data_IF_602171578682
#
_entry.id   IF_602171578682
#
_cell.length_a   1.000
_cell.length_b   1.000
_cell.length_c   1.000
_cell.angle_alpha   90.00
_cell.angle_beta   90.00
_cell.angle_gamma   90.00
#
_symmetry.space_group_name_H-M   'P 1'
#
loop_
_entity.id
_entity.type
_entity.pdbx_description
1 polymer ?
#
# COMPACT_ATOMS: atom_id res chain seq x y z
N UNK A 1 26.63 -11.29 13.95
CA UNK A 1 25.67 -11.79 15.01
C UNK A 1 24.66 -10.63 14.64
N UNK A 2 23.52 -10.28 14.32
CA UNK A 2 22.83 -9.81 14.26
C UNK A 2 21.08 -10.04 14.47
N UNK A 3 20.48 -10.29 15.84
CA UNK A 3 19.73 -10.80 16.35
C UNK A 3 18.16 -10.58 15.45
N UNK A 4 17.29 -11.17 15.22
CA UNK A 4 16.65 -11.64 14.86
C UNK A 4 15.27 -11.82 16.01
N UNK A 5 15.07 -9.85 15.60
CA UNK A 5 13.43 -9.92 16.57
C UNK A 5 12.42 -10.95 15.98
N UNK A 6 12.29 -11.80 16.57
CA UNK A 6 11.32 -12.61 16.50
C UNK A 6 9.81 -11.88 16.12
N UNK A 7 9.39 -12.00 15.31
CA UNK A 7 8.19 -11.16 15.52
C UNK A 7 6.75 -12.12 15.80
N UNK A 8 7.04 -13.18 15.93
CA UNK A 8 6.02 -13.91 16.79
C UNK A 8 5.85 -13.31 18.18
N UNK A 9 6.87 -13.85 18.95
CA UNK A 9 7.00 -12.94 20.58
C UNK A 9 6.29 -11.93 20.60
N UNK A 10 6.57 -10.83 19.85
CA UNK A 10 5.80 -9.40 19.91
C UNK A 10 4.21 -9.32 19.68
N UNK A 11 4.06 -10.42 18.59
CA UNK A 11 2.18 -10.85 18.42
C UNK A 11 1.65 -11.18 19.28
N UNK A 12 2.50 -12.04 20.01
CA UNK A 12 2.09 -12.65 21.41
C UNK A 12 1.65 -12.29 22.91
N UNK A 13 2.85 -11.13 22.70
CA UNK A 13 2.81 -10.20 23.83
C UNK A 13 1.60 -8.98 23.51
N UNK A 14 1.26 -8.82 22.28
CA UNK A 14 0.40 -7.86 21.89
C UNK A 14 -0.89 -8.01 21.91
N UNK A 15 -1.38 -9.46 21.99
CA UNK A 15 -2.75 -10.03 22.37
C UNK A 15 -3.10 -10.14 23.76
N UNK A 16 -1.81 -10.18 24.49
CA UNK A 16 -2.17 -10.19 26.19
C UNK A 16 -2.54 -8.39 26.22
N UNK A 17 -1.93 -8.02 25.79
CA UNK A 17 -1.95 -6.06 26.41
C UNK A 17 -3.58 -5.79 25.71
N UNK A 18 -3.49 -6.03 24.44
CA UNK A 18 -5.05 -5.67 24.07
C UNK A 18 -6.59 -6.25 24.77
N UNK A 19 -5.87 -7.59 24.90
CA UNK A 19 -6.87 -8.40 25.74
C UNK A 19 -7.24 -7.69 27.07
N UNK A 20 -6.10 -7.28 28.05
CA UNK A 20 -6.57 -6.56 28.94
C UNK A 20 -6.75 -4.93 28.92
N UNK A 21 -6.50 -4.36 27.84
CA UNK A 21 -7.08 -3.07 27.21
C UNK A 21 -8.50 -3.44 27.47
N UNK A 22 -8.94 -4.13 26.30
CA UNK A 22 -10.46 -4.22 26.19
C UNK A 22 -10.89 -4.71 27.45
N UNK A 23 -10.08 -5.66 28.63
CA UNK A 23 -11.52 -6.36 29.95
C UNK A 23 -11.40 -4.60 30.56
N UNK A 24 -10.23 -3.54 30.62
CA UNK A 24 -10.20 -2.64 31.31
C UNK A 24 -11.47 -1.90 30.80
N UNK A 25 -11.66 -1.11 29.74
CA UNK A 25 -12.70 -0.74 29.12
C UNK A 25 -14.11 -1.58 29.11
N UNK A 26 -14.58 -2.96 28.93
CA UNK A 26 -15.64 -3.18 29.92
C UNK A 26 -15.79 -3.26 31.48
N UNK A 27 -15.10 -3.27 31.96
CA UNK A 27 -15.40 -2.92 33.31
C UNK A 27 -15.52 -1.60 33.72
N UNK A 28 -15.07 -0.06 32.77
CA UNK A 28 -15.88 1.04 33.12
C UNK A 28 -16.83 1.29 32.44
N UNK A 29 -17.34 0.59 31.75
CA UNK A 29 -18.99 0.62 31.10
C UNK A 29 -20.12 -0.06 32.21
N UNK A 30 -19.54 -1.29 32.70
CA UNK A 30 -20.29 -1.80 33.90
C UNK A 30 -20.79 -0.70 34.93
N UNK A 31 -20.08 0.20 35.41
CA UNK A 31 -20.35 1.06 36.75
C UNK A 31 -21.07 2.33 36.18
N UNK A 32 -21.37 2.52 34.83
CA UNK A 32 -22.38 3.86 34.37
C UNK A 32 -24.08 2.56 34.04
N UNK A 33 -24.97 2.78 34.43
CA UNK A 33 -26.01 2.32 34.39
C UNK A 33 -26.78 2.23 33.30
N UNK A 34 -27.30 0.52 32.49
CA UNK A 34 -28.16 0.68 31.75
C UNK A 34 -28.09 1.59 30.55
N UNK A 35 -27.21 1.60 29.01
CA UNK A 35 -28.05 1.87 27.62
C UNK A 35 -28.78 0.74 27.15
N UNK A 36 -30.13 0.87 27.07
CA UNK A 36 -30.89 0.12 25.87
C UNK A 36 -30.16 0.10 24.54
N UNK A 37 -29.56 -0.87 24.08
CA UNK A 37 -28.49 -0.58 22.60
C UNK A 37 -30.30 -0.96 21.64
N UNK A 38 -30.77 0.49 20.81
CA UNK A 38 -31.60 0.53 20.32
C UNK A 38 -31.02 -0.03 18.57
N UNK A 39 -30.87 -0.81 17.75
CA UNK A 39 -31.11 -1.29 16.57
C UNK A 39 -30.11 0.32 15.48
N UNK A 40 -29.21 -0.20 14.97
CA UNK A 40 -28.57 0.75 13.87
C UNK A 40 -28.61 0.01 12.39
N UNK A 41 -29.91 0.54 12.36
CA UNK A 41 -29.79 0.96 10.96
C UNK A 41 -29.36 1.83 10.24
N UNK A 42 -28.56 2.18 9.26
CA UNK A 42 -28.48 3.17 8.21
C UNK A 42 -28.62 4.50 8.53
N UNK A 43 -27.84 5.09 8.77
CA UNK A 43 -27.43 6.67 8.99
C UNK A 43 -26.52 7.41 7.91
N UNK A 44 -26.71 7.93 6.81
CA UNK A 44 -26.41 8.31 5.76
C UNK A 44 -26.12 9.66 6.34
N UNK A 45 -24.89 10.36 6.04
CA UNK A 45 -24.72 11.70 6.38
C UNK A 45 -25.41 12.53 5.05
N UNK A 46 -26.23 13.20 5.09
CA UNK A 46 -26.61 14.24 4.73
C UNK A 46 -26.56 15.54 5.33
N UNK A 47 -25.23 16.27 5.40
CA UNK A 47 -25.16 17.52 5.10
C UNK A 47 -26.23 18.32 4.73
N UNK A 48 -27.04 19.14 4.92
CA UNK A 48 -27.64 20.38 4.93
C UNK A 48 -27.74 21.23 5.80
N UNK A 49 -27.60 22.29 5.33
CA UNK A 49 -27.23 23.69 5.57
C UNK A 49 -28.33 24.13 5.68
N UNK A 50 -29.21 24.07 7.01
CA UNK A 50 -29.95 25.25 7.40
C UNK A 50 -29.92 26.35 8.51
N UNK A 51 -29.81 27.51 8.18
CA UNK A 51 -30.09 28.65 8.54
C UNK A 51 -31.02 29.09 9.00
N UNK A 52 -32.04 28.97 9.65
CA UNK A 52 -32.92 30.19 10.28
C UNK A 52 -33.87 29.37 11.09
N UNK A 53 -33.98 30.01 12.01
CA UNK A 53 -35.60 30.55 12.82
C UNK A 53 -35.26 30.31 14.26
N UNK A 54 -34.78 30.99 15.32
CA UNK A 54 -35.02 31.40 16.69
C UNK A 54 -36.26 31.49 16.72
N UNK A 55 -37.14 31.41 17.05
CA UNK A 55 -38.64 31.34 17.97
C UNK A 55 -38.28 31.27 19.04
N UNK A 56 -38.44 32.81 19.85
CA UNK A 56 -38.28 32.96 21.29
C UNK A 56 -40.46 31.91 21.65
N UNK A 57 -39.74 31.04 22.43
CA UNK A 57 -41.48 30.82 23.34
C UNK A 57 -41.07 31.19 24.37
N UNK A 58 -41.87 31.92 24.96
CA UNK A 58 -41.96 32.65 25.88
C UNK A 58 -42.52 31.81 27.35
N UNK A 59 -42.46 31.52 28.45
CA UNK A 59 -42.81 31.34 29.82
C UNK A 59 -43.57 29.91 29.95
N UNK A 60 -43.40 29.43 30.25
CA UNK A 60 -44.19 28.42 31.47
C UNK A 60 -43.17 27.56 32.41
N UNK A 61 -42.87 27.87 33.80
CA UNK A 61 -42.30 27.37 34.50
C UNK A 61 -42.17 26.11 34.61
N UNK A 62 -41.07 24.83 34.27
CA UNK A 62 -40.88 24.06 35.11
C UNK A 62 -39.47 23.48 34.38
N UNK A 63 -38.54 23.89 35.48
CA UNK A 63 -37.13 24.21 35.89
C UNK A 63 -36.69 22.30 35.66
N UNK A 64 -36.68 22.01 34.72
CA UNK A 64 -36.23 20.81 33.85
C UNK A 64 -34.36 21.08 33.75
N UNK A 65 -33.40 21.10 35.14
CA UNK A 65 -32.21 21.16 35.06
C UNK A 65 -31.98 20.06 34.26
N UNK A 66 -31.53 20.38 33.09
CA UNK A 66 -30.64 19.44 31.90
C UNK A 66 -29.41 19.55 32.71
N UNK A 67 -28.89 19.17 33.61
CA UNK A 67 -27.38 18.61 33.81
C UNK A 67 -26.61 17.95 32.17
N UNK A 68 -26.62 19.20 31.74
CA UNK A 68 -25.73 18.83 30.66
C UNK A 68 -24.05 18.32 31.06
N UNK A 69 -24.24 17.35 30.66
CA UNK A 69 -22.77 16.82 31.45
C UNK A 69 -21.67 16.60 30.88
N UNK A 70 -21.22 17.68 30.63
CA UNK A 70 -20.13 18.00 30.52
C UNK A 70 -18.84 17.32 31.02
N UNK A 71 -19.35 16.08 30.80
CA UNK A 71 -17.86 15.56 30.73
C UNK A 71 -16.14 15.73 30.23
N UNK A 72 -16.16 16.79 30.72
CA UNK A 72 -14.90 16.70 29.93
C UNK A 72 -13.60 15.80 29.86
N UNK A 73 -12.65 15.74 29.01
CA UNK A 73 -11.82 14.98 28.92
C UNK A 73 -10.97 15.40 29.63
N UNK A 74 -10.24 14.57 30.67
CA UNK A 74 -9.55 14.85 31.26
C UNK A 74 -7.83 14.85 30.70
N UNK A 75 -7.27 16.35 30.94
CA UNK A 75 -5.37 15.46 30.32
C UNK A 75 -4.98 14.63 30.71
N UNK A 76 -5.29 14.01 31.66
CA UNK A 76 -4.51 12.80 31.84
C UNK A 76 -5.04 11.73 31.03
N UNK A 77 -6.34 11.16 30.66
CA UNK A 77 -6.97 10.05 29.79
C UNK A 77 -6.77 10.62 27.77
N UNK A 78 -6.33 12.25 27.70
CA UNK A 78 -5.74 12.14 26.25
C UNK A 78 -4.43 11.90 26.41
N UNK A 79 -3.57 12.37 27.27
CA UNK A 79 -2.08 11.85 27.25
C UNK A 79 -1.76 10.30 26.92
N UNK A 80 -2.67 9.46 27.76
CA UNK A 80 -2.41 8.12 28.03
C UNK A 80 -3.24 7.14 26.32
N UNK A 81 -4.05 8.34 25.57
CA UNK A 81 -4.69 7.54 24.29
C UNK A 81 -3.39 7.70 23.19
N UNK A 82 -3.49 9.22 23.58
CA UNK A 82 -1.77 9.55 22.87
C UNK A 82 -0.53 8.78 22.64
N UNK A 83 -0.50 8.12 23.94
CA UNK A 83 0.92 7.44 24.12
C UNK A 83 0.57 6.21 23.44
N UNK A 84 -0.74 5.28 23.72
CA UNK A 84 -1.32 4.04 23.61
C UNK A 84 -0.79 4.02 21.47
N UNK A 85 -1.56 4.71 20.94
CA UNK A 85 -1.18 5.25 19.65
C UNK A 85 -0.25 5.06 19.21
N UNK A 86 0.58 6.10 19.90
CA UNK A 86 2.17 6.33 19.33
C UNK A 86 3.14 5.28 19.16
N UNK A 87 2.73 4.20 20.32
CA UNK A 87 2.81 3.18 20.18
C UNK A 87 3.08 1.80 18.66
N UNK A 88 1.13 1.59 19.29
CA UNK A 88 0.89 0.92 17.67
C UNK A 88 1.17 1.49 16.53
N UNK A 89 1.34 2.44 15.90
CA UNK A 89 1.84 3.35 15.20
C UNK A 89 3.13 2.80 15.08
N UNK A 90 4.22 2.90 15.79
CA UNK A 90 5.73 2.79 15.66
C UNK A 90 5.67 1.60 15.00
N UNK A 91 4.68 0.30 15.46
CA UNK A 91 4.80 -1.20 15.29
C UNK A 91 4.43 -1.36 13.68
N UNK A 92 3.25 -0.52 13.30
CA UNK A 92 2.42 -0.67 11.94
C UNK A 92 3.12 -0.14 11.04
N UNK A 93 3.71 0.63 11.18
CA UNK A 93 4.47 1.87 9.73
C UNK A 93 5.17 1.05 8.85
N UNK A 94 6.02 0.02 9.69
CA UNK A 94 7.13 -0.32 8.83
C UNK A 94 6.44 -1.89 7.62
N UNK A 95 5.64 -2.57 8.79
CA UNK A 95 4.69 -3.45 7.72
C UNK A 95 3.63 -3.07 6.44
N UNK A 96 2.97 -1.83 6.90
CA UNK A 96 2.38 -0.85 5.92
C UNK A 96 3.16 -0.34 4.81
N UNK A 97 4.39 0.42 4.83
CA UNK A 97 4.63 0.58 3.99
C UNK A 97 5.34 -0.84 2.78
N UNK A 98 5.44 -1.85 3.81
CA UNK A 98 5.44 -2.96 2.53
C UNK A 98 4.70 -3.56 2.04
N UNK A 99 3.08 -3.35 2.72
CA UNK A 99 1.89 -3.77 2.11
C UNK A 99 1.88 -2.72 0.97
N UNK A 100 1.69 -1.53 0.89
CA UNK A 100 1.81 -0.44 -0.02
C UNK A 100 2.63 -0.89 -1.18
N UNK A 101 3.83 -1.06 -0.59
CA UNK A 101 4.59 -1.13 -1.88
C UNK A 101 4.53 -2.55 -2.74
N UNK A 102 3.70 -3.54 -2.23
CA UNK A 102 3.54 -4.68 -2.65
C UNK A 102 2.56 -4.46 -3.93
N UNK A 103 1.62 -3.60 -3.24
CA UNK A 103 0.05 -3.01 -4.18
C UNK A 103 0.53 -2.61 -5.08
N UNK A 104 1.96 -1.41 -5.39
CA UNK A 104 2.44 -0.86 -6.70
C UNK A 104 2.60 -2.04 -7.01
N UNK A 105 3.72 -2.92 -7.29
CA UNK A 105 4.44 -3.89 -7.60
C UNK A 105 3.46 -5.09 -8.33
N UNK A 106 2.15 -5.18 -7.59
CA UNK A 106 1.43 -5.35 -8.51
C UNK A 106 0.48 -5.11 -9.92
N UNK A 107 0.48 -3.92 -9.45
CA UNK A 107 -0.04 -3.19 -10.70
C UNK A 107 0.78 -3.34 -11.50
N UNK A 108 2.38 -2.75 -11.54
CA UNK A 108 3.32 -3.19 -12.43
C UNK A 108 3.24 -4.64 -13.07
N UNK A 109 3.46 -5.12 -12.23
CA UNK A 109 3.30 -7.05 -12.66
C UNK A 109 2.08 -7.03 -14.00
N UNK A 110 0.68 -6.56 -13.27
CA UNK A 110 0.09 -6.83 -14.62
C UNK A 110 0.19 -6.03 -15.87
N UNK A 111 0.30 -4.38 -15.69
CA UNK A 111 1.18 -4.21 -17.21
C UNK A 111 2.17 -4.40 -17.82
N UNK A 112 3.19 -4.93 -17.42
CA UNK A 112 4.63 -5.73 -17.81
C UNK A 112 4.02 -7.37 -18.69
N UNK A 113 2.51 -7.98 -17.90
CA UNK A 113 2.37 -9.07 -18.29
C UNK A 113 1.41 -8.73 -20.18
N UNK A 114 0.57 -7.82 -19.56
CA UNK A 114 -0.01 -7.04 -20.61
C UNK A 114 0.85 -6.96 -21.57
N UNK A 115 1.78 -6.27 -21.28
CA UNK A 115 2.98 -5.87 -22.48
C UNK A 115 3.46 -7.16 -23.32
N UNK A 116 4.00 -8.29 -22.44
CA UNK A 116 4.70 -9.16 -22.89
C UNK A 116 3.40 -10.56 -23.55
N UNK A 117 1.98 -10.24 -23.21
CA UNK A 117 1.16 -10.79 -24.34
C UNK A 117 1.21 -10.03 -25.45
N UNK A 118 1.07 -8.98 -25.55
CA UNK A 118 0.98 -8.38 -26.66
C UNK A 118 1.76 -8.58 -27.86
N UNK A 119 3.30 -8.57 -26.99
CA UNK A 119 4.69 -8.11 -27.83
C UNK A 119 4.57 -10.39 -28.26
N UNK A 120 4.24 -11.13 -27.54
CA UNK A 120 3.75 -12.23 -28.40
C UNK A 120 2.89 -12.55 -29.35
N UNK A 121 1.57 -11.65 -29.43
CA UNK A 121 1.19 -11.82 -30.45
C UNK A 121 1.27 -10.98 -31.37
N UNK A 122 2.09 -9.85 -31.24
CA UNK A 122 2.74 -9.41 -32.50
C UNK A 122 3.82 -9.94 -32.92
N UNK A 123 4.57 -10.96 -32.50
CA UNK A 123 5.35 -11.51 -32.98
C UNK A 123 5.05 -12.83 -33.60
N UNK A 124 3.97 -13.38 -33.40
CA UNK A 124 3.47 -14.47 -34.10
C UNK A 124 2.67 -13.91 -35.46
N UNK A 125 2.14 -12.87 -35.61
CA UNK A 125 2.00 -12.01 -37.16
C UNK A 125 3.04 -11.56 -37.53
N UNK A 126 4.33 -11.22 -37.15
CA UNK A 126 5.06 -10.19 -37.78
C UNK A 126 6.82 -11.25 -37.97
N UNK A 127 6.56 -11.91 -37.18
CA UNK A 127 7.66 -12.91 -36.86
C UNK A 127 9.06 -11.86 -36.36
N UNK A 128 8.45 -10.89 -35.64
CA UNK A 128 9.42 -10.11 -34.75
C UNK A 128 8.67 -9.22 -33.33
N UNK A 129 9.71 -8.79 -32.53
CA UNK A 129 9.02 -7.85 -31.95
C UNK A 129 8.72 -6.10 -32.23
N UNK A 130 7.97 -5.98 -31.80
CA UNK A 130 7.32 -4.23 -31.74
C UNK A 130 8.48 -3.27 -30.98
N UNK A 131 9.39 -2.65 -31.67
CA UNK A 131 10.44 -1.99 -30.94
C UNK A 131 9.32 -0.68 -30.62
N UNK A 132 8.66 -0.43 -30.65
CA UNK A 132 7.14 0.41 -30.59
C UNK A 132 6.43 0.54 -29.48
N UNK A 133 5.60 0.88 -28.26
CA UNK A 133 4.25 0.99 -27.55
C UNK A 133 3.34 0.79 -28.91
N UNK A 134 3.18 1.68 -29.69
CA UNK A 134 2.22 2.04 -30.42
C UNK A 134 1.88 0.72 -31.84
N UNK A 135 3.20 0.19 -31.79
CA UNK A 135 2.70 -1.21 -32.41
C UNK A 135 2.05 -2.33 -31.46
N UNK A 136 1.72 -1.98 -30.70
CA UNK A 136 1.21 -3.03 -29.67
C UNK A 136 -0.20 -2.90 -29.64
N UNK A 137 -0.84 -3.63 -29.24
CA UNK A 137 -2.64 -3.43 -28.73
C UNK A 137 -2.54 -3.41 -27.43
N UNK A 138 -2.30 -2.01 -26.94
CA UNK A 138 -2.22 -2.24 -25.18
C UNK A 138 -3.15 -1.11 -24.70
N UNK A 139 -4.32 -1.25 -23.80
CA UNK A 139 -4.86 -0.24 -23.21
C UNK A 139 -3.72 0.73 -22.61
N UNK A 140 -3.74 2.30 -22.42
CA UNK A 140 -2.67 2.53 -21.53
C UNK A 140 -3.61 2.57 -20.13
N UNK A 141 -2.94 2.58 -19.26
CA UNK A 141 -2.84 2.43 -17.93
C UNK A 141 -3.43 4.27 -17.40
N UNK A 142 -5.12 3.94 -16.75
CA UNK A 142 -5.07 5.38 -16.55
C UNK A 142 -3.98 6.19 -15.21
N UNK A 143 -3.69 7.47 -15.64
CA UNK A 143 -2.34 8.05 -15.01
C UNK A 143 -0.98 8.00 -15.62
N UNK A 144 -0.87 7.17 -17.04
CA UNK A 144 0.44 7.22 -17.61
C UNK A 144 0.07 8.18 -18.48
N UNK A 145 1.46 8.66 -18.83
CA UNK A 145 1.19 9.60 -20.34
C UNK A 145 2.90 8.85 -21.05
N UNK A 146 2.75 8.65 -22.62
CA UNK A 146 3.59 8.59 -23.21
C UNK A 146 4.85 9.63 -22.98
N UNK A 147 5.57 9.44 -23.40
CA UNK A 147 7.06 10.54 -23.16
C UNK A 147 8.09 10.17 -24.73
N UNK A 148 7.82 9.08 -25.39
CA UNK A 148 8.70 8.97 -26.36
C UNK A 148 7.77 7.41 -26.93
N UNK A 149 8.15 6.84 -27.93
CA UNK A 149 7.79 5.70 -28.71
C UNK A 149 7.76 4.34 -27.84
N UNK A 150 8.37 4.62 -27.09
CA UNK A 150 8.85 3.11 -26.28
C UNK A 150 8.73 3.93 -24.78
N UNK A 151 8.75 4.69 -24.43
CA UNK A 151 8.40 5.12 -22.72
C UNK A 151 7.32 5.61 -22.51
N UNK A 152 6.09 5.10 -21.14
CA UNK A 152 5.35 5.41 -20.80
C UNK A 152 5.62 5.82 -19.30
N UNK A 153 5.48 7.18 -18.78
CA UNK A 153 5.58 7.53 -17.47
C UNK A 153 4.40 7.89 -16.87
N UNK A 154 4.01 7.56 -15.23
CA UNK A 154 3.49 8.26 -14.22
C UNK A 154 4.18 9.29 -13.39
N UNK A 155 3.88 9.34 -12.01
CA UNK A 155 4.22 10.31 -11.27
C UNK A 155 5.21 9.52 -10.60
N UNK A 156 5.44 8.38 -10.11
CA UNK A 156 6.21 7.89 -9.39
C UNK A 156 7.06 6.83 -10.67
N UNK A 157 6.18 5.99 -11.65
CA UNK A 157 6.86 4.90 -11.94
C UNK A 157 7.17 5.40 -13.66
N UNK A 158 8.22 4.53 -14.38
CA UNK A 158 8.78 4.48 -15.33
C UNK A 158 8.48 3.22 -16.36
N UNK A 159 7.85 3.17 -17.58
CA UNK A 159 8.03 1.54 -18.08
C UNK A 159 8.56 2.41 -19.77
N UNK A 160 8.94 1.04 -20.10
CA UNK A 160 10.07 0.95 -21.12
C UNK A 160 10.10 -0.38 -21.96
N UNK A 161 10.16 -0.30 -23.10
CA UNK A 161 10.68 -1.17 -23.77
C UNK A 161 12.32 -1.32 -24.22
N UNK A 162 12.49 -2.19 -23.40
CA UNK A 162 14.63 -2.39 -23.03
C UNK A 162 14.60 -2.99 -24.54
N UNK A 163 15.77 -2.15 -25.09
CA UNK A 163 16.47 -2.52 -26.14
C UNK A 163 18.18 -2.28 -25.26
N UNK A 164 18.80 -3.50 -26.02
CA UNK A 164 20.42 -3.38 -25.85
C UNK A 164 20.68 -3.94 -27.48
N UNK A 165 21.93 -3.00 -27.43
CA UNK A 165 22.52 -3.47 -29.01
C UNK A 165 21.61 -3.38 -30.43
N UNK A 166 20.61 -3.00 -30.36
CA UNK A 166 19.75 -2.40 -31.47
C UNK A 166 18.51 -3.59 -31.49
N UNK A 167 18.89 -4.66 -30.14
CA UNK A 167 17.98 -5.66 -30.14
C UNK A 167 16.67 -5.29 -28.88
N UNK A 168 15.43 -5.57 -29.08
CA UNK A 168 14.49 -5.87 -27.98
C UNK A 168 14.67 -7.41 -27.37
N UNK A 169 14.71 -6.71 -26.18
CA UNK A 169 15.27 -8.10 -24.99
C UNK A 169 14.12 -8.04 -23.94
N UNK A 170 13.07 -7.17 -24.06
CA UNK A 170 12.50 -7.48 -23.44
C UNK A 170 11.16 -5.51 -22.31
N UNK A 171 10.28 -5.79 -21.61
CA UNK A 171 9.94 -5.03 -21.12
C UNK A 171 10.27 -4.89 -19.38
N UNK A 172 10.19 -3.40 -18.82
CA UNK A 172 10.46 -2.85 -17.86
C UNK A 172 9.97 -1.89 -17.31
N UNK A 173 9.77 -1.85 -15.72
CA UNK A 173 9.11 -0.40 -15.23
C UNK A 173 9.53 -0.61 -14.42
N UNK A 174 10.00 0.71 -13.79
CA UNK A 174 10.58 0.96 -12.47
C UNK A 174 9.95 1.93 -11.64
N UNK A 175 9.81 1.44 -10.41
CA UNK A 175 8.84 2.49 -9.68
C UNK A 175 9.46 3.64 -8.62
N UNK A 176 10.03 4.73 -8.61
CA UNK A 176 11.22 5.42 -8.08
C UNK A 176 11.09 5.86 -6.83
N UNK A 177 9.77 5.46 -6.10
CA UNK A 177 9.10 5.12 -4.89
C UNK A 177 9.36 4.35 -3.94
N UNK A 178 9.33 3.53 -4.32
CA UNK A 178 10.12 2.00 -4.08
C UNK A 178 11.41 1.52 -3.87
N UNK A 179 11.55 1.53 -5.46
CA UNK A 179 12.95 1.72 -5.93
C UNK A 179 13.17 0.43 -6.18
N UNK A 180 12.49 -0.22 -6.88
CA UNK A 180 12.24 -1.73 -7.57
C UNK A 180 11.82 -1.37 -8.92
N UNK A 181 12.40 -2.68 -9.66
CA UNK A 181 12.36 -3.12 -10.93
C UNK A 181 12.17 -4.10 -10.93
N UNK A 182 11.09 -3.81 -12.26
CA UNK A 182 10.08 -5.13 -12.70
C UNK A 182 10.57 -5.68 -14.00
N UNK A 183 10.65 -6.66 -14.34
CA UNK A 183 11.16 -6.67 -15.75
C UNK A 183 10.98 -8.33 -16.30
N UNK A 184 10.72 -8.56 -17.78
CA UNK A 184 10.24 -9.20 -18.37
C UNK A 184 11.10 -9.41 -19.33
N UNK A 185 11.89 -10.20 -19.42
CA UNK A 185 12.17 -10.79 -21.24
C UNK A 185 11.85 -11.61 -21.43
N UNK A 186 12.23 -11.38 -22.87
CA UNK A 186 11.44 -12.20 -24.12
C UNK A 186 11.64 -13.38 -24.40
N UNK A 187 12.86 -13.73 -24.03
CA UNK A 187 13.01 -15.25 -24.21
C UNK A 187 13.16 -15.77 -23.07
N UNK A 188 12.71 -16.00 -21.82
CA UNK A 188 12.50 -16.18 -20.70
C UNK A 188 11.23 -16.35 -20.53
N UNK A 189 11.09 -17.47 -19.82
CA UNK A 189 9.78 -17.22 -19.08
C UNK A 189 9.41 -16.94 -17.41
N UNK A 190 10.58 -16.36 -17.08
CA UNK A 190 10.40 -15.93 -15.71
C UNK A 190 10.38 -13.99 -15.72
N UNK A 191 9.43 -13.84 -14.61
CA UNK A 191 9.79 -12.21 -14.62
C UNK A 191 10.51 -12.39 -13.80
N UNK A 192 11.46 -10.57 -13.57
CA UNK A 192 12.15 -10.20 -12.71
C UNK A 192 11.76 -9.23 -11.53
N UNK A 193 12.60 -9.28 -10.44
CA UNK A 193 12.23 -8.38 -9.20
C UNK A 193 12.95 -8.22 -9.15
N UNK A 194 13.60 -6.70 -9.37
CA UNK A 194 15.10 -6.08 -8.41
C UNK A 194 15.11 -5.07 -8.06
N UNK A 195 16.05 -4.85 -7.11
CA UNK A 195 15.64 -3.92 -6.36
C UNK A 195 17.52 -4.00 -5.55
N UNK A 196 17.82 -2.37 -5.67
CA UNK A 196 19.07 -2.32 -5.30
C UNK A 196 19.75 -2.23 -3.98
N UNK A 197 20.89 -3.15 -3.57
CA UNK A 197 21.13 -3.27 -2.32
C UNK A 197 20.97 -2.55 -1.05
N UNK A 198 21.08 -1.40 -1.31
CA UNK A 198 21.00 -0.30 -0.67
C UNK A 198 19.36 0.10 0.29
N UNK A 199 18.68 -0.12 -0.86
CA UNK A 199 16.79 0.20 -0.49
C UNK A 199 16.43 -1.10 -0.05
N UNK A 200 16.83 -1.15 1.61
CA UNK A 200 15.83 -2.60 2.07
C UNK A 200 14.74 -2.40 1.59
N UNK A 201 13.25 -1.51 2.01
CA UNK A 201 12.12 -1.61 1.21
C UNK A 201 12.23 -2.39 -0.26
N UNK A 202 12.94 -1.95 -0.58
CA UNK A 202 12.76 -2.77 -2.13
C UNK A 202 12.72 -3.97 -2.14
N UNK A 203 14.38 -4.21 -1.40
CA UNK A 203 14.16 -5.80 -1.12
C UNK A 203 13.61 -6.66 -0.31
N UNK A 204 13.03 -6.06 0.23
CA UNK A 204 11.60 -6.69 1.38
C UNK A 204 10.53 -7.00 0.32
N UNK A 205 10.06 -5.76 -0.59
CA UNK A 205 9.05 -5.90 -1.52
C UNK A 205 9.24 -7.46 -2.32
N UNK A 206 10.41 -7.21 -3.03
CA UNK A 206 10.94 -8.19 -3.90
C UNK A 206 10.71 -9.67 -3.16
N UNK A 207 11.59 -9.86 -2.28
CA UNK A 207 11.40 -11.33 -1.14
C UNK A 207 10.19 -11.21 -1.42
N UNK A 208 9.05 -10.77 -0.42
CA UNK A 208 7.41 -10.74 -0.61
C UNK A 208 7.15 -11.67 -1.21
N UNK A 209 7.34 -10.77 -2.82
CA UNK A 209 6.39 -11.45 -3.56
C UNK A 209 7.01 -12.64 -4.59
N UNK A 210 8.25 -12.98 -4.25
CA UNK A 210 8.68 -14.04 -5.41
C UNK A 210 8.58 -15.36 -4.07
N UNK A 211 8.16 -15.32 -3.12
CA UNK A 211 8.22 -16.22 -2.10
C UNK A 211 10.02 -16.64 -1.35
N UNK A 212 10.53 -15.65 -2.06
CA UNK A 212 12.21 -16.30 -2.11
C UNK A 212 13.00 -15.67 -0.80
N UNK A 213 13.72 -16.07 0.24
CA UNK A 213 14.36 -15.43 1.46
C UNK A 213 15.92 -14.97 0.62
N UNK A 214 16.70 -15.32 -0.47
CA UNK A 214 17.79 -15.23 -0.88
C UNK A 214 17.47 -14.95 -2.62
N UNK A 215 18.14 -13.92 -3.14
CA UNK A 215 18.25 -13.28 -4.38
C UNK A 215 18.80 -14.31 -4.94
N UNK A 216 17.90 -14.47 -6.58
CA UNK A 216 18.33 -15.57 -7.72
C UNK A 216 19.72 -15.19 -8.09
N UNK A 217 20.66 -13.59 -7.69
CA UNK A 217 21.51 -13.34 -8.44
C UNK A 217 21.60 -11.99 -8.44
N UNK A 218 22.62 -10.90 -8.43
CA UNK A 218 23.15 -10.00 -8.20
C UNK A 218 23.68 -9.37 -10.08
N UNK A 219 23.26 -8.69 -10.15
CA UNK A 219 24.11 -7.74 -11.33
C UNK A 219 23.96 -5.79 -10.97
N UNK A 220 25.26 -5.50 -11.44
CA UNK A 220 25.82 -3.78 -11.66
C UNK A 220 25.36 -3.45 -13.10
N UNK A 221 24.97 -2.23 -12.67
CA UNK A 221 23.86 -1.42 -13.92
C UNK A 221 25.66 -0.33 -14.48
N UNK A 222 25.15 -0.05 -15.17
CA UNK A 222 26.12 1.05 -16.02
C UNK A 222 26.90 2.35 -14.85
N UNK A 223 26.15 2.38 -14.24
CA UNK A 223 26.54 3.56 -13.57
C UNK A 223 27.06 3.10 -12.12
N UNK A 224 27.30 1.92 -11.91
CA UNK A 224 28.34 0.65 -10.76
C UNK A 224 27.16 0.34 -9.46
N UNK A 225 25.92 0.95 -9.43
CA UNK A 225 24.92 0.76 -8.66
C UNK A 225 24.70 -0.68 -8.71
N UNK A 226 24.96 -1.60 -7.32
CA UNK A 226 24.57 -3.19 -7.44
C UNK A 226 23.42 -3.27 -6.98
N UNK A 227 22.07 -4.48 -7.83
CA UNK A 227 20.92 -5.11 -7.55
C UNK A 227 20.70 -6.20 -7.25
N UNK A 228 19.59 -6.57 -6.41
CA UNK A 228 19.37 -7.77 -6.46
C UNK A 228 18.71 -8.22 -7.22
N UNK A 229 18.00 -9.44 -8.06
CA UNK A 229 17.06 -10.04 -8.31
C UNK A 229 16.55 -11.35 -7.74
N UNK A 230 15.24 -11.39 -8.03
CA UNK A 230 14.51 -11.95 -7.37
C UNK A 230 13.92 -12.69 -9.10
N UNK A 231 13.63 -13.90 -9.23
CA UNK A 231 12.71 -14.61 -9.81
C UNK A 231 11.53 -14.53 -9.62
N UNK A 232 10.42 -14.11 -10.37
CA UNK A 232 9.11 -14.43 -9.70
C UNK A 232 8.21 -15.90 -10.48
N UNK A 233 7.29 -16.65 -9.76
CA UNK A 233 7.59 -17.80 -9.92
C UNK A 233 6.36 -17.76 -10.79
N UNK A 234 5.97 -18.61 -12.10
CA UNK A 234 5.08 -18.96 -12.39
C UNK A 234 3.84 -19.21 -11.87
#
# INVERSE_FOLDING_TARGET
MKGFINTSFLLSSWKVVVQDLLLLIKRKTTDTGTLRVGKLSSMTLNFINDRSRIKTLRDDGLTTSACALNAGFTLIELLVVVLIIGILAAAAIPSYRVAVGMSRVSSMYALVRAVDQAQQHFYMQTGRYAANLDGLIIAMPSGFRKTNERTIVSNDMRCQIAIKDSHIYGFQCYDNKIKVLLEKYLNSPYMHCAANIDKELGLRICRNISGREEPSGNWTNEYGNQSYYYFLGN
#
